data_IF_122525044508
#
_entry.id   IF_122525044508
#
_cell.length_a   1.000
_cell.length_b   1.000
_cell.length_c   1.000
_cell.angle_alpha   90.00
_cell.angle_beta   90.00
_cell.angle_gamma   90.00
#
_symmetry.space_group_name_H-M   'P 1'
#
loop_
_entity.id
_entity.type
_entity.pdbx_description
1 polymer ?
#
# COMPACT_ATOMS: atom_id res chain seq x y z
N UNK A 1 27.21 0.56 -7.40
CA UNK A 1 26.54 -0.37 -7.95
C UNK A 1 25.01 -0.40 -7.27
N UNK A 2 24.36 0.00 -8.53
CA UNK A 2 22.94 0.63 -8.18
C UNK A 2 22.20 -0.35 -7.80
N UNK A 3 21.23 -0.17 -6.65
CA UNK A 3 19.59 -1.31 -6.59
C UNK A 3 18.82 -1.61 -7.29
N UNK A 4 19.37 -0.78 -8.38
CA UNK A 4 18.55 -1.48 -9.94
C UNK A 4 19.08 -2.35 -10.38
N UNK A 5 20.22 -2.77 -10.70
CA UNK A 5 20.42 -4.02 -11.02
C UNK A 5 20.26 -5.05 -10.81
N UNK A 6 19.63 -4.92 -9.60
CA UNK A 6 18.97 -6.69 -8.77
C UNK A 6 18.22 -6.89 -9.53
N UNK A 7 16.68 -5.93 -9.72
CA UNK A 7 15.26 -5.88 -10.28
C UNK A 7 14.79 -6.71 -11.38
N UNK A 8 16.10 -6.72 -12.38
CA UNK A 8 15.39 -7.15 -13.83
C UNK A 8 15.55 -8.39 -14.07
N UNK A 9 15.75 -9.75 -13.20
CA UNK A 9 15.81 -10.96 -13.60
C UNK A 9 14.65 -11.97 -13.25
N UNK A 10 13.94 -12.09 -12.18
CA UNK A 10 13.05 -12.80 -12.11
C UNK A 10 11.60 -12.29 -11.56
N UNK A 11 11.08 -11.98 -12.84
CA UNK A 11 9.70 -11.49 -12.71
C UNK A 11 8.13 -11.43 -11.95
N UNK A 12 8.65 -12.32 -10.96
CA UNK A 12 7.51 -12.44 -10.15
C UNK A 12 7.72 -12.89 -8.67
N UNK A 13 8.94 -13.44 -8.43
CA UNK A 13 9.08 -13.92 -7.19
C UNK A 13 9.86 -12.92 -6.02
N UNK A 14 10.40 -11.55 -7.35
CA UNK A 14 11.04 -11.34 -6.55
C UNK A 14 10.42 -9.46 -6.43
N UNK A 15 9.66 -9.26 -6.77
CA UNK A 15 8.80 -8.47 -6.42
C UNK A 15 8.54 -8.21 -4.62
N UNK A 16 8.00 -9.35 -4.12
CA UNK A 16 7.44 -9.92 -3.25
C UNK A 16 8.76 -9.77 -2.21
N UNK A 17 9.68 -10.09 -2.62
CA UNK A 17 10.96 -10.47 -2.54
C UNK A 17 11.91 -8.93 -1.37
N UNK A 18 11.17 -8.29 -2.39
CA UNK A 18 12.05 -6.45 -2.14
C UNK A 18 10.89 -6.22 -1.24
N UNK A 19 9.45 -6.16 -1.44
CA UNK A 19 8.98 -5.53 0.16
C UNK A 19 9.53 -6.15 1.12
N UNK A 20 9.84 -7.31 1.25
CA UNK A 20 9.71 -8.04 2.81
C UNK A 20 11.40 -7.59 2.99
N UNK A 21 12.50 -7.48 1.78
CA UNK A 21 13.63 -7.06 2.21
C UNK A 21 13.82 -5.71 2.69
N UNK A 22 13.37 -4.74 1.71
CA UNK A 22 13.40 -3.42 2.39
C UNK A 22 12.81 -3.30 4.00
N UNK A 23 11.70 -4.06 4.20
CA UNK A 23 11.09 -3.87 5.39
C UNK A 23 12.49 -4.06 6.38
N UNK A 24 13.16 -4.96 5.85
CA UNK A 24 13.89 -6.17 6.96
C UNK A 24 15.24 -4.61 7.08
N UNK A 25 15.83 -4.35 6.47
CA UNK A 25 16.81 -3.29 6.02
C UNK A 25 17.00 -1.99 6.67
N UNK A 26 15.87 -1.82 7.71
CA UNK A 26 15.35 -0.68 8.28
C UNK A 26 15.40 -0.06 9.27
N UNK A 27 15.38 -1.25 10.09
CA UNK A 27 15.20 -1.06 11.27
C UNK A 27 16.77 -0.07 11.74
N UNK A 28 16.48 1.37 11.80
CA UNK A 28 17.40 2.27 11.96
C UNK A 28 17.78 3.56 11.40
N UNK A 29 17.37 3.72 9.87
CA UNK A 29 17.54 4.83 9.30
C UNK A 29 16.38 5.00 8.46
N UNK A 30 16.06 6.75 9.10
CA UNK A 30 15.00 7.23 8.51
C UNK A 30 14.91 7.59 6.97
N UNK A 31 16.01 8.32 6.47
CA UNK A 31 16.60 8.44 5.16
C UNK A 31 16.17 7.42 4.48
N UNK A 32 16.64 6.41 4.70
CA UNK A 32 16.45 5.36 3.91
C UNK A 32 15.08 4.66 4.18
N UNK A 33 14.29 4.80 5.29
CA UNK A 33 12.75 4.82 5.43
C UNK A 33 12.05 5.52 3.63
N UNK A 34 12.21 6.84 3.90
CA UNK A 34 11.38 7.49 2.28
C UNK A 34 11.71 6.83 1.72
N UNK A 35 13.14 6.00 1.30
CA UNK A 35 13.30 6.17 -0.66
C UNK A 35 12.21 4.52 -0.81
N UNK A 36 12.33 3.24 0.61
CA UNK A 36 11.38 2.33 0.31
C UNK A 36 9.96 2.94 0.23
N UNK A 37 9.33 3.78 1.01
CA UNK A 37 8.50 4.35 0.95
C UNK A 37 7.98 4.24 -0.74
N UNK A 38 8.65 5.64 -1.60
CA UNK A 38 8.83 6.18 -2.69
C UNK A 38 8.98 4.90 -3.43
N UNK A 39 9.79 3.66 -3.22
CA UNK A 39 9.90 2.82 -4.43
C UNK A 39 8.64 1.76 -3.88
N UNK A 40 8.05 1.38 -2.95
CA UNK A 40 6.91 1.09 -3.03
C UNK A 40 5.96 1.42 -3.60
N UNK A 41 5.83 2.33 -3.27
CA UNK A 41 4.52 3.46 -4.36
C UNK A 41 4.92 3.07 -5.85
N UNK A 42 5.70 2.66 -6.43
CA UNK A 42 5.97 2.96 -7.58
C UNK A 42 5.95 1.18 -7.76
N UNK A 43 6.25 0.37 -7.01
CA UNK A 43 5.95 -0.88 -7.40
C UNK A 43 4.50 -1.11 -7.02
N UNK A 44 3.74 -0.79 -6.16
CA UNK A 44 2.49 -0.60 -6.56
C UNK A 44 1.56 -0.09 -7.25
N UNK A 45 2.18 1.17 -7.93
CA UNK A 45 1.40 1.88 -9.11
C UNK A 45 1.66 1.04 -10.32
N UNK A 46 2.69 0.00 -10.72
CA UNK A 46 2.90 -0.75 -11.64
C UNK A 46 2.35 -1.78 -11.58
N UNK A 47 2.57 -2.38 -10.68
CA UNK A 47 1.59 -3.91 -10.56
C UNK A 47 0.74 -4.17 -9.67
N UNK A 48 -0.48 -4.11 -9.96
CA UNK A 48 -1.45 -4.08 -8.81
C UNK A 48 -1.86 -5.53 -7.70
N UNK A 49 -1.29 -6.02 -8.49
CA UNK A 49 -0.90 -7.47 -7.49
C UNK A 49 0.14 -7.28 -6.22
N UNK A 50 0.98 -6.18 -6.18
CA UNK A 50 1.50 -5.81 -5.15
C UNK A 50 0.43 -5.25 -3.74
N UNK A 51 -0.29 -5.31 -4.11
CA UNK A 51 -1.26 -5.04 -2.81
C UNK A 51 -1.95 -6.12 -2.33
N UNK A 52 -2.13 -7.32 -3.02
CA UNK A 52 -2.34 -9.00 -2.91
C UNK A 52 -1.10 -9.17 -1.94
N UNK A 53 0.24 -9.05 -2.27
CA UNK A 53 1.55 -8.94 -1.66
C UNK A 53 1.44 -7.99 -0.18
N UNK A 54 1.61 -7.04 -0.15
CA UNK A 54 1.37 -6.45 0.39
C UNK A 54 0.24 -7.22 2.49
N UNK A 55 -0.68 -7.39 1.09
CA UNK A 55 -2.33 -7.73 2.26
C UNK A 55 -1.80 -8.77 2.96
N UNK A 56 -1.04 -9.89 2.47
CA UNK A 56 -0.47 -11.31 3.19
C UNK A 56 0.54 -10.63 4.26
N UNK A 57 1.29 -10.10 4.03
CA UNK A 57 2.52 -9.13 4.92
C UNK A 57 2.10 -8.34 5.74
N UNK A 58 1.12 -7.56 5.62
CA UNK A 58 0.34 -6.81 6.40
C UNK A 58 0.68 -6.75 7.94
N UNK A 59 0.34 -7.89 8.55
CA UNK A 59 0.42 -8.06 10.25
C UNK A 59 1.78 -8.37 10.70
N UNK A 60 2.80 -9.16 9.82
CA UNK A 60 3.86 -10.04 10.13
C UNK A 60 5.41 -8.45 10.18
N UNK A 61 4.86 -7.25 9.62
CA UNK A 61 5.70 -6.55 9.26
C UNK A 61 5.83 -5.06 10.20
N UNK A 62 6.77 -4.49 10.21
CA UNK A 62 6.77 -3.05 11.21
C UNK A 62 5.43 -1.78 10.64
N UNK A 63 4.49 -2.03 11.21
CA UNK A 63 3.23 -1.33 11.68
C UNK A 63 3.27 0.25 11.00
N UNK A 64 4.60 1.02 11.69
CA UNK A 64 5.11 2.20 11.36
C UNK A 64 4.93 2.67 9.67
N UNK A 65 6.00 1.33 9.40
CA UNK A 65 6.14 1.56 7.59
C UNK A 65 4.53 1.32 6.96
N UNK A 66 3.94 0.76 6.91
CA UNK A 66 2.82 0.17 6.84
C UNK A 66 2.25 1.65 6.51
N UNK A 67 2.41 2.13 8.00
CA UNK A 67 1.49 3.77 8.18
C UNK A 67 1.62 4.76 7.32
N UNK A 68 3.13 4.60 6.78
CA UNK A 68 3.99 6.04 6.33
C UNK A 68 3.91 5.73 4.65
N UNK A 69 3.47 4.37 4.49
CA UNK A 69 3.18 3.74 2.92
C UNK A 69 2.13 4.58 2.78
N UNK A 70 1.01 3.94 3.28
CA UNK A 70 -0.23 4.25 3.26
C UNK A 70 -0.94 5.74 3.30
N UNK A 71 -0.30 6.73 4.20
CA UNK A 71 -0.07 8.38 4.08
C UNK A 71 -0.07 8.69 2.91
N UNK A 72 1.78 8.36 2.72
CA UNK A 72 2.07 8.70 1.02
C UNK A 72 0.97 8.40 0.47
N UNK A 73 0.36 7.64 0.29
CA UNK A 73 -0.44 7.23 -1.13
C UNK A 73 -1.95 7.89 -0.69
N UNK A 74 -1.71 8.56 0.18
CA UNK A 74 -3.20 9.65 0.65
C UNK A 74 -2.79 10.78 0.36
N UNK A 75 -1.41 11.05 0.69
CA UNK A 75 -0.62 12.19 0.25
C UNK A 75 -0.82 12.68 -1.48
N UNK A 76 -0.36 11.79 -2.02
CA UNK A 76 -0.08 11.19 -3.79
C UNK A 76 -0.92 11.08 -4.22
N UNK A 77 -1.98 10.82 -4.07
CA UNK A 77 -3.13 10.01 -4.56
C UNK A 77 -3.66 10.52 -5.71
N UNK A 78 -3.85 11.98 -5.81
CA UNK A 78 -3.85 12.37 -7.29
C UNK A 78 -3.04 12.20 -8.67
N UNK A 79 -1.53 11.67 -8.01
CA UNK A 79 -0.41 11.28 -8.45
C UNK A 79 -0.73 9.78 -9.56
N UNK A 80 -1.46 9.24 -8.49
CA UNK A 80 -1.37 7.76 -8.80
C UNK A 80 -2.78 6.95 -8.84
N UNK A 81 -3.65 8.04 -8.54
CA UNK A 81 -5.36 7.51 -8.33
C UNK A 81 -5.69 6.78 -10.03
N UNK A 82 -4.97 7.71 -11.22
CA UNK A 82 -5.13 7.20 -12.24
C UNK A 82 -4.79 5.67 -12.98
N UNK A 83 -3.67 5.37 -11.98
CA UNK A 83 -2.81 3.76 -12.46
C UNK A 83 -3.34 3.09 -11.53
N UNK A 84 -4.16 3.50 -10.12
CA UNK A 84 -4.65 2.85 -8.78
C UNK A 84 -6.02 2.27 -9.45
N UNK A 85 -6.36 2.99 -10.19
CA UNK A 85 -8.45 2.93 -10.69
C UNK A 85 -7.83 2.64 -12.38
N UNK A 86 -6.96 2.43 -13.40
CA UNK A 86 -7.12 2.43 -14.82
C UNK A 86 -7.88 1.32 -15.55
N UNK A 87 -8.33 0.25 -14.17
CA UNK A 87 -9.43 -0.57 -14.65
C UNK A 87 -10.35 -1.31 -13.86
N UNK A 88 -11.62 -1.17 -13.85
CA UNK A 88 -12.53 -1.95 -13.04
C UNK A 88 -11.76 -2.81 -11.82
N UNK A 89 -11.09 -3.74 -12.53
CA UNK A 89 -10.32 -5.05 -12.03
C UNK A 89 -9.56 -4.19 -11.10
N UNK A 90 -8.60 -3.28 -11.47
CA UNK A 90 -7.37 -2.85 -10.35
C UNK A 90 -7.87 -2.32 -9.10
N UNK A 91 -9.25 -1.52 -9.26
CA UNK A 91 -10.06 -0.64 -8.06
C UNK A 91 -10.67 -1.24 -7.09
N UNK A 92 -11.00 -2.60 -7.94
CA UNK A 92 -11.61 -3.84 -6.94
C UNK A 92 -10.53 -4.21 -6.26
N UNK A 93 -9.22 -4.57 -6.87
CA UNK A 93 -8.11 -5.14 -5.84
C UNK A 93 -7.71 -4.62 -5.22
N UNK A 94 -7.22 -2.81 -4.94
CA UNK A 94 -7.08 -1.91 -4.13
C UNK A 94 -7.88 -1.80 -2.96
N UNK A 95 -9.39 -1.95 -3.33
CA UNK A 95 -10.72 -1.85 -2.24
C UNK A 95 -10.61 -2.92 -1.87
N UNK A 96 -9.94 -4.02 -2.18
CA UNK A 96 -10.04 -5.94 -1.25
C UNK A 96 -8.50 -5.19 -0.33
N UNK A 97 -7.49 -4.80 -0.99
CA UNK A 97 -6.75 -5.18 0.03
C UNK A 97 -7.06 -3.61 1.06
N UNK A 98 -7.70 -2.80 1.37
CA UNK A 98 -8.45 -1.40 1.78
C UNK A 98 -8.61 -2.27 2.99
N UNK A 99 -9.57 -2.75 2.84
CA UNK A 99 -11.15 -3.49 3.31
C UNK A 99 -9.94 -4.67 4.17
N UNK A 100 -9.41 -5.41 4.15
CA UNK A 100 -8.70 -6.44 4.49
C UNK A 100 -7.80 -5.68 5.54
N UNK A 101 -6.30 -4.46 5.30
CA UNK A 101 -6.17 -3.93 5.79
C UNK A 101 -7.19 -3.49 6.89
N UNK A 102 -8.02 -2.84 6.64
CA UNK A 102 -8.90 -2.12 8.07
C UNK A 102 -9.43 -3.24 8.94
N UNK A 103 -9.77 -4.40 8.33
CA UNK A 103 -10.22 -5.74 8.96
C UNK A 103 -9.16 -5.94 10.10
N UNK A 104 -7.77 -6.38 9.70
CA UNK A 104 -6.65 -6.58 10.00
C UNK A 104 -6.21 -5.21 11.57
N UNK A 105 -6.34 -3.89 11.26
CA UNK A 105 -6.43 -3.10 11.51
C UNK A 105 -7.52 -3.27 13.23
N UNK A 106 -8.62 -3.00 13.11
CA UNK A 106 -9.69 -3.24 13.62
C UNK A 106 -9.73 -5.02 14.32
N UNK A 107 -9.16 -5.95 14.17
CA UNK A 107 -9.15 -6.94 15.43
C UNK A 107 -7.89 -6.51 15.69
N UNK A 108 -6.59 -5.88 15.95
CA UNK A 108 -5.58 -5.77 16.56
C UNK A 108 -6.01 -4.64 17.42
N UNK A 109 -6.94 -3.89 16.89
CA UNK A 109 -7.17 -2.37 18.40
C UNK A 109 -7.87 -3.53 19.20
N UNK A 110 -9.08 -4.20 19.01
CA UNK A 110 -9.84 -5.28 19.51
C UNK A 110 -8.89 -5.62 20.76
N UNK A 111 -7.58 -6.47 20.17
CA UNK A 111 -7.30 -7.03 21.02
C UNK A 111 -6.36 -6.83 21.72
N UNK A 112 -6.07 -5.14 21.96
CA UNK A 112 -5.27 -4.02 22.74
C UNK A 112 -3.91 -4.24 22.54
N UNK A 113 -3.38 -4.66 20.88
CA UNK A 113 -1.85 -4.68 21.18
C UNK A 113 -1.28 -3.44 21.31
N UNK A 114 0.21 -3.85 21.41
CA UNK A 114 1.38 -2.53 21.65
C UNK A 114 1.04 -1.42 20.39
N UNK A 115 0.98 -0.23 20.38
CA UNK A 115 0.81 0.46 19.33
C UNK A 115 -0.44 0.59 18.91
N UNK A 116 -1.24 0.63 19.11
CA UNK A 116 -3.05 1.15 18.72
C UNK A 116 -2.87 2.42 18.20
N UNK A 117 -2.40 3.19 18.01
CA UNK A 117 -2.42 4.66 17.62
C UNK A 117 -1.91 4.88 16.52
N UNK A 118 -0.36 3.99 15.98
CA UNK A 118 -0.49 3.54 14.84
C UNK A 118 -1.38 2.29 13.60
N UNK A 119 -2.49 1.34 14.71
CA UNK A 119 -3.52 0.86 14.06
C UNK A 119 -4.74 1.71 13.09
N UNK A 120 -4.77 2.71 14.21
CA UNK A 120 -6.04 3.72 14.07
C UNK A 120 -5.45 4.65 13.19
N UNK A 121 -4.04 4.93 13.23
CA UNK A 121 -3.91 5.63 12.17
C UNK A 121 -3.79 5.07 10.39
N UNK A 122 -3.15 3.79 10.61
CA UNK A 122 -3.46 3.21 9.35
C UNK A 122 -4.59 2.96 8.58
N UNK A 123 -5.85 2.76 9.76
CA UNK A 123 -7.51 2.50 9.79
C UNK A 123 -8.08 4.46 8.93
N UNK A 124 -7.14 5.18 9.58
CA UNK A 124 -8.12 6.55 9.43
C UNK A 124 -7.33 6.73 7.30
N UNK A 125 -6.49 6.06 7.00
CA UNK A 125 -5.68 5.98 5.54
C UNK A 125 -6.42 5.52 4.67
N UNK A 126 -6.62 3.93 5.06
CA UNK A 126 -7.05 3.22 3.93
C UNK A 126 -8.70 3.61 3.93
N UNK A 127 -9.67 4.58 4.69
CA UNK A 127 -11.06 4.64 4.81
C UNK A 127 -10.87 6.12 4.02
N UNK A 128 -9.67 6.46 4.12
CA UNK A 128 -9.81 8.10 2.95
C UNK A 128 -9.41 7.36 1.54
N UNK A 129 -8.66 6.62 1.46
CA UNK A 129 -8.34 5.82 0.10
C UNK A 129 -9.34 4.54 -0.83
N UNK A 130 -10.51 4.39 0.47
CA UNK A 130 -12.15 3.79 -0.17
C UNK A 130 -12.45 4.67 -0.70
N UNK A 131 -12.52 5.94 0.14
CA UNK A 131 -13.67 7.01 0.00
C UNK A 131 -12.67 7.53 -1.61
N UNK A 132 -12.17 7.42 -1.76
CA UNK A 132 -11.09 8.27 -2.78
C UNK A 132 -11.39 7.17 -4.41
N UNK A 133 -11.53 6.07 -3.84
CA UNK A 133 -12.22 5.00 -5.07
C UNK A 133 -13.02 4.94 -5.42
N UNK A 134 -14.11 5.24 -4.30
CA UNK A 134 -15.68 5.33 -4.51
C UNK A 134 -16.22 6.15 -5.34
N UNK A 135 -15.78 7.41 -5.50
CA UNK A 135 -15.66 8.72 -6.19
C UNK A 135 -15.42 9.22 -6.88
N UNK A 136 -14.46 8.50 -7.65
CA UNK A 136 -13.54 8.10 -8.75
C UNK A 136 -14.55 7.20 -9.95
N UNK A 137 -15.33 6.23 -9.29
CA UNK A 137 -15.77 5.56 -10.25
C UNK A 137 -17.13 5.82 -10.32
N UNK A 138 -17.62 7.34 -9.69
CA UNK A 138 -19.04 7.77 -10.38
C UNK A 138 -18.89 8.88 -11.05
N UNK A 139 -17.55 9.01 -11.40
CA UNK A 139 -17.06 10.06 -12.65
C UNK A 139 -17.14 9.29 -14.07
N UNK A 140 -16.58 8.48 -13.87
CA UNK A 140 -16.55 7.33 -15.13
C UNK A 140 -17.94 6.92 -15.60
N UNK A 141 -18.78 6.84 -14.46
CA UNK A 141 -20.15 6.43 -15.02
C UNK A 141 -20.71 7.67 -15.37
N UNK A 142 -20.84 8.93 -15.09
CA UNK A 142 -21.38 9.78 -15.85
C UNK A 142 -20.96 10.34 -17.06
N UNK A 143 -19.63 9.86 -17.60
CA UNK A 143 -19.33 10.38 -18.72
C UNK A 143 -19.73 9.11 -20.16
N UNK A 144 -20.49 8.38 -19.54
CA UNK A 144 -20.48 7.18 -20.81
C UNK A 144 -22.50 7.46 -20.68
N UNK A 145 -22.78 8.12 -20.54
CA UNK A 145 -24.21 8.83 -21.17
C UNK A 145 -24.31 9.91 -21.94
#
# INVERSE_FOLDING_TARGET
MSLLNLVNSRGEKTKSAILVDRKRQRRGNPALANEATAIAISDLTQNIDCFKQWDVLYIDCFKQWDVSLLKKLVDEWKVHSLKLSSSPSDTLTVKHAMNNFKMKNEKAITEGVTNLSLYKEADKSCNLISRRLSCGLRLASLTTM
#
